data_IF_039407265833
#
_entry.id   IF_039407265833
#
_cell.length_a   1.000
_cell.length_b   1.000
_cell.length_c   1.000
_cell.angle_alpha   90.00
_cell.angle_beta   90.00
_cell.angle_gamma   90.00
#
_symmetry.space_group_name_H-M   'P 1'
#
loop_
_entity.id
_entity.type
_entity.pdbx_description
1 polymer ?
#
# COMPACT_ATOMS: atom_id res chain seq x y z
N UNK A 1 20.40 19.09 -10.54
CA UNK A 1 21.36 19.70 -10.98
C UNK A 1 21.48 20.96 -11.22
N UNK A 2 20.42 21.60 -12.21
CA UNK A 2 20.29 23.07 -13.03
C UNK A 2 19.70 23.95 -11.94
N UNK A 3 18.77 23.16 -11.17
CA UNK A 3 18.03 24.02 -9.99
C UNK A 3 16.76 24.88 -10.56
N UNK A 4 16.05 24.02 -11.47
CA UNK A 4 14.71 24.35 -12.39
C UNK A 4 13.35 22.89 -11.98
N UNK A 5 13.75 21.97 -11.26
CA UNK A 5 12.95 21.40 -10.94
C UNK A 5 13.25 20.15 -9.70
N UNK A 6 12.41 19.93 -8.51
CA UNK A 6 12.47 18.98 -7.64
C UNK A 6 11.50 17.54 -7.44
N UNK A 7 11.80 17.13 -7.66
CA UNK A 7 11.13 15.46 -7.11
C UNK A 7 10.45 15.45 -5.70
N UNK A 8 8.96 15.47 -5.87
CA UNK A 8 8.12 16.15 -4.56
C UNK A 8 7.97 14.65 -4.40
N UNK A 9 8.10 13.43 -4.69
CA UNK A 9 7.75 12.28 -4.33
C UNK A 9 5.83 12.41 -4.31
N UNK A 10 5.17 11.70 -3.28
CA UNK A 10 4.09 12.04 -2.64
C UNK A 10 3.85 13.14 -1.75
N UNK A 11 3.89 12.56 -0.44
CA UNK A 11 4.14 13.50 0.37
C UNK A 11 4.90 14.61 0.85
N UNK A 12 5.77 14.36 0.24
CA UNK A 12 7.32 14.95 0.44
C UNK A 12 7.18 16.35 0.32
N UNK A 13 6.49 16.58 -0.89
CA UNK A 13 6.38 17.94 -1.89
C UNK A 13 4.82 18.48 -1.14
N UNK A 14 4.27 17.50 -0.88
CA UNK A 14 2.51 17.20 -0.67
C UNK A 14 2.54 18.10 0.80
N UNK A 15 3.59 18.09 2.02
CA UNK A 15 4.21 18.25 2.87
C UNK A 15 2.85 17.72 4.28
N UNK A 16 2.94 16.52 3.80
CA UNK A 16 1.74 15.32 4.59
C UNK A 16 2.41 14.26 5.02
N UNK A 17 4.34 14.09 5.20
CA UNK A 17 4.73 13.06 5.86
C UNK A 17 4.72 13.15 6.84
N UNK A 18 3.97 12.02 7.94
CA UNK A 18 3.87 11.81 9.23
C UNK A 18 5.08 10.88 9.91
N UNK A 19 5.82 10.89 9.06
CA UNK A 19 6.95 9.56 9.39
C UNK A 19 6.17 7.91 9.06
N UNK A 20 7.33 7.27 9.58
CA UNK A 20 6.63 5.57 8.93
C UNK A 20 5.29 4.67 9.59
N UNK A 21 4.39 5.26 10.31
CA UNK A 21 3.29 5.23 10.72
C UNK A 21 2.31 4.94 9.11
N UNK A 22 2.65 5.59 8.83
CA UNK A 22 1.64 5.35 7.26
C UNK A 22 1.88 4.30 6.64
N UNK A 23 3.14 3.72 6.08
CA UNK A 23 3.58 2.38 5.69
C UNK A 23 3.22 1.15 6.17
N UNK A 24 3.36 1.60 7.82
CA UNK A 24 2.87 0.44 9.04
C UNK A 24 1.49 0.09 8.71
N UNK A 25 0.68 1.27 8.74
CA UNK A 25 -0.50 1.27 8.46
C UNK A 25 -0.87 0.50 7.17
N UNK A 26 -0.92 1.06 5.61
CA UNK A 26 -0.97 0.57 4.55
C UNK A 26 -0.48 -1.11 4.36
N UNK A 27 0.61 -1.12 5.25
CA UNK A 27 1.22 -2.74 5.26
C UNK A 27 0.44 -3.35 5.97
N UNK A 28 -0.20 -3.31 7.22
CA UNK A 28 -1.14 -3.81 7.50
C UNK A 28 -2.47 -4.22 7.04
N UNK A 29 -2.96 -3.35 6.25
CA UNK A 29 -4.46 -3.28 5.70
C UNK A 29 -3.60 -4.80 4.41
N UNK A 30 -2.50 -4.67 3.62
CA UNK A 30 -2.28 -5.37 2.63
C UNK A 30 -2.54 -6.57 2.67
N UNK A 31 -1.72 -7.33 4.09
CA UNK A 31 -1.21 -8.47 4.64
C UNK A 31 -3.14 -8.71 5.11
N UNK A 32 -3.22 -8.05 5.88
CA UNK A 32 -4.24 -8.72 6.02
C UNK A 32 -6.01 -8.92 5.36
N UNK A 33 -5.91 -8.10 4.08
CA UNK A 33 -6.74 -8.50 3.01
C UNK A 33 -6.15 -9.34 2.28
N UNK A 34 -5.09 -9.85 1.99
CA UNK A 34 -4.39 -10.59 1.26
C UNK A 34 -4.63 -12.14 2.10
N UNK A 35 -4.66 -11.77 3.52
CA UNK A 35 -5.23 -13.13 4.60
C UNK A 35 -6.29 -13.47 4.09
N UNK A 36 -7.85 -12.81 3.95
CA UNK A 36 -9.17 -12.78 3.77
C UNK A 36 -9.30 -13.49 2.15
N UNK A 37 -8.70 -12.60 1.32
CA UNK A 37 -8.83 -13.04 -0.22
C UNK A 37 -8.36 -14.60 -0.64
N UNK A 38 -7.45 -15.15 -0.02
CA UNK A 38 -6.62 -16.31 -0.30
C UNK A 38 -6.20 -17.48 0.95
N UNK A 39 -7.01 -17.28 1.86
CA UNK A 39 -6.49 -17.94 3.31
C UNK A 39 -7.95 -17.84 3.37
N UNK A 40 -8.92 -17.67 3.07
CA UNK A 40 -10.97 -17.37 3.39
C UNK A 40 -10.73 -17.18 5.08
N UNK A 41 -9.79 -16.03 5.24
CA UNK A 41 -9.72 -15.14 6.79
C UNK A 41 -11.03 -14.52 6.89
N UNK A 42 -12.07 -15.12 7.95
CA UNK A 42 -13.24 -13.81 7.97
C UNK A 42 -12.76 -12.80 8.48
N UNK A 43 -13.97 -11.46 8.22
CA UNK A 43 -13.36 -10.25 8.05
C UNK A 43 -13.44 -9.43 9.54
N UNK A 44 -14.09 -10.70 10.36
CA UNK A 44 -13.40 -10.07 11.89
C UNK A 44 -12.67 -10.69 12.70
N UNK A 45 -11.56 -11.35 11.40
CA UNK A 45 -10.48 -12.04 12.52
C UNK A 45 -9.01 -11.34 11.57
N UNK A 46 -8.12 -12.34 12.60
CA UNK A 46 -6.69 -11.64 12.04
C UNK A 46 -5.65 -12.50 11.60
N UNK A 47 -4.26 -12.30 11.66
CA UNK A 47 -3.84 -13.46 10.64
C UNK A 47 -3.39 -14.39 11.80
N UNK A 48 -3.87 -14.39 13.08
CA UNK A 48 -3.39 -15.68 13.84
C UNK A 48 -3.09 -16.83 13.47
N UNK A 49 -1.99 -17.44 13.53
CA UNK A 49 -1.47 -18.36 13.23
C UNK A 49 -1.13 -18.69 11.60
N UNK A 50 -0.99 -17.74 10.96
CA UNK A 50 -0.31 -17.53 9.77
C UNK A 50 0.42 -17.00 9.11
N UNK A 51 1.46 -17.49 7.73
CA UNK A 51 2.73 -17.09 7.87
C UNK A 51 2.78 -15.91 7.13
N UNK A 52 3.46 -15.32 6.73
CA UNK A 52 3.81 -14.21 5.68
C UNK A 52 5.62 -14.59 6.04
N UNK A 53 5.47 -14.49 4.41
CA UNK A 53 7.08 -14.22 4.31
C UNK A 53 7.30 -13.42 2.97
N UNK A 54 8.74 -12.19 3.57
CA UNK A 54 8.82 -11.40 2.76
C UNK A 54 10.41 -10.98 2.33
N UNK A 55 10.70 -9.86 2.03
CA UNK A 55 12.13 -9.12 2.14
C UNK A 55 12.58 -8.01 2.63
N UNK A 56 13.71 -7.19 2.64
CA UNK A 56 13.93 -6.14 2.86
C UNK A 56 13.79 -5.48 4.29
N UNK A 57 14.40 -4.91 4.88
CA UNK A 57 14.26 -3.94 6.41
C UNK A 57 15.21 -2.85 6.10
N UNK A 58 14.58 -1.56 4.18
CA UNK A 58 14.98 -0.83 4.34
C UNK A 58 14.41 0.39 5.22
N UNK A 59 13.92 2.11 4.40
CA UNK A 59 13.31 2.70 5.25
C UNK A 59 11.35 2.37 5.35
N UNK A 60 11.09 1.84 4.04
CA UNK A 60 9.59 1.46 3.64
C UNK A 60 9.77 0.27 4.23
N UNK A 61 10.53 -0.84 3.57
CA UNK A 61 9.61 -2.48 3.68
C UNK A 61 10.32 -2.64 5.19
N UNK A 62 10.87 -1.84 6.06
CA UNK A 62 11.36 -1.99 7.02
C UNK A 62 9.79 -2.14 8.19
N UNK A 63 8.67 -1.57 7.39
CA UNK A 63 7.52 -1.07 8.32
C UNK A 63 7.02 -3.00 8.04
N UNK A 64 7.37 -3.91 7.89
CA UNK A 64 6.68 -5.02 7.30
C UNK A 64 6.58 -5.92 8.07
N UNK A 65 7.31 -5.63 9.32
CA UNK A 65 7.65 -6.64 10.64
C UNK A 65 6.71 -6.24 11.49
N UNK A 66 6.88 -4.94 11.50
CA UNK A 66 5.92 -4.38 12.57
C UNK A 66 4.23 -4.34 12.09
N UNK A 67 4.04 -4.23 10.71
CA UNK A 67 2.60 -5.15 10.26
C UNK A 67 1.87 -6.01 10.48
N UNK A 68 2.94 -6.98 10.16
CA UNK A 68 2.43 -8.23 10.58
C UNK A 68 2.30 -8.68 11.89
N UNK A 69 2.94 -8.40 13.22
CA UNK A 69 2.71 -8.52 14.36
C UNK A 69 1.50 -7.65 14.45
N UNK A 70 1.28 -6.32 14.12
CA UNK A 70 -0.03 -5.40 14.42
C UNK A 70 -1.41 -6.63 14.23
N UNK A 71 -1.33 -7.32 12.78
CA UNK A 71 -2.23 -8.17 12.44
C UNK A 71 -2.16 -9.61 13.03
N UNK A 72 -1.49 -9.54 14.15
CA UNK A 72 -1.36 -10.74 14.62
C UNK A 72 -0.74 -12.19 14.30
N UNK A 73 0.08 -11.97 12.90
CA UNK A 73 0.33 -12.95 12.08
C UNK A 73 2.22 -13.49 12.53
N UNK A 74 2.35 -14.05 11.68
CA UNK A 74 4.06 -14.47 11.87
C UNK A 74 4.54 -14.11 10.73
N UNK A 75 5.79 -13.35 10.85
CA UNK A 75 6.39 -12.68 9.73
C UNK A 75 7.78 -13.36 9.99
N UNK A 76 8.44 -13.69 8.12
CA UNK A 76 9.74 -14.19 8.26
C UNK A 76 10.00 -12.75 7.17
N UNK A 77 11.48 -12.10 7.14
CA UNK A 77 11.58 -11.02 6.55
C UNK A 77 13.25 -11.41 6.60
N UNK A 78 13.25 -11.24 5.42
CA UNK A 78 15.41 -11.86 4.53
C UNK A 78 15.10 -10.08 4.57
N UNK A 79 16.86 -9.94 5.10
CA UNK A 79 17.77 -8.90 4.88
C UNK A 79 19.16 -9.12 4.79
N UNK A 80 19.76 -8.59 3.82
CA UNK A 80 21.02 -8.86 3.86
C UNK A 80 22.04 -7.82 4.68
N UNK A 81 21.54 -6.42 4.92
CA UNK A 81 22.31 -5.49 5.60
C UNK A 81 21.85 -5.84 6.79
N UNK A 82 23.26 -6.33 7.71
CA UNK A 82 22.84 -6.49 9.54
C UNK A 82 22.55 -5.28 9.81
N UNK A 83 23.15 -3.96 9.97
CA UNK A 83 22.83 -2.87 10.02
C UNK A 83 21.18 -2.51 9.85
N UNK A 84 20.91 -2.65 9.24
CA UNK A 84 19.20 -2.48 8.86
C UNK A 84 17.88 -2.99 9.54
N UNK A 85 18.92 -4.44 9.88
CA UNK A 85 18.23 -5.29 10.84
C UNK A 85 18.39 -4.73 12.51
N UNK A 86 19.55 -4.69 12.72
CA UNK A 86 19.75 -3.57 14.16
C UNK A 86 19.29 -2.89 14.11
N UNK A 87 18.92 -1.86 13.53
CA UNK A 87 18.23 -0.44 13.43
C UNK A 87 16.35 -0.97 13.73
N UNK A 88 15.64 -2.18 13.21
CA UNK A 88 14.34 -2.17 13.47
C UNK A 88 14.28 -3.24 14.95
N UNK A 89 15.21 -3.99 15.32
CA UNK A 89 15.42 -4.41 16.41
C UNK A 89 15.74 -3.70 17.55
N UNK A 90 16.46 -2.64 17.44
CA UNK A 90 16.54 -1.68 18.51
C UNK A 90 14.95 -0.53 18.20
N UNK A 91 14.92 -0.48 17.15
CA UNK A 91 13.15 0.26 17.43
C UNK A 91 12.02 -0.39 17.65
N UNK A 92 12.04 -2.18 18.33
CA UNK A 92 11.32 -2.85 18.58
C UNK A 92 10.48 -3.55 17.52
N UNK A 93 10.72 -3.13 16.51
CA UNK A 93 9.68 -3.68 15.35
C UNK A 93 10.02 -4.75 14.49
N UNK A 94 11.03 -5.66 14.42
CA UNK A 94 11.25 -7.32 14.59
C UNK A 94 11.61 -7.96 15.93
N UNK A 95 11.29 -8.77 16.17
CA UNK A 95 10.93 -9.39 17.68
C UNK A 95 12.43 -10.15 17.19
N UNK A 96 12.88 -10.87 16.42
CA UNK A 96 14.05 -11.83 16.53
C UNK A 96 14.75 -12.20 15.19
N UNK A 97 15.89 -11.84 15.34
CA UNK A 97 17.04 -11.92 14.52
C UNK A 97 17.26 -13.62 14.24
N UNK A 98 17.96 -14.14 13.29
CA UNK A 98 18.45 -15.36 13.50
C UNK A 98 19.40 -15.58 11.62
N UNK A 99 20.28 -16.10 11.53
CA UNK A 99 20.88 -16.10 9.65
C UNK A 99 21.07 -17.72 10.06
N UNK A 100 20.09 -18.55 10.71
CA UNK A 100 20.21 -20.18 10.15
C UNK A 100 18.41 -20.96 8.96
N UNK A 101 19.02 -21.06 8.79
CA UNK A 101 17.68 -21.00 7.52
C UNK A 101 16.36 -22.07 8.35
N UNK A 102 16.95 -23.33 8.92
CA UNK A 102 16.49 -24.04 9.83
C UNK A 102 15.58 -23.72 11.02
N UNK A 103 16.20 -22.65 11.72
CA UNK A 103 16.02 -21.89 12.73
C UNK A 103 14.45 -21.49 12.19
N UNK A 104 14.82 -20.66 11.08
CA UNK A 104 13.87 -19.46 10.96
C UNK A 104 12.38 -19.91 10.49
N UNK A 105 12.43 -21.54 9.84
CA UNK A 105 11.17 -21.66 9.65
C UNK A 105 10.91 -22.42 10.63
N UNK A 106 11.60 -23.26 11.86
CA UNK A 106 11.05 -24.01 12.87
C UNK A 106 10.49 -23.12 14.12
N UNK A 107 10.96 -21.36 13.97
CA UNK A 107 10.73 -20.51 15.24
C UNK A 107 9.13 -20.41 14.60
N UNK A 108 8.50 -19.79 12.99
CA UNK A 108 7.70 -19.48 12.38
C UNK A 108 6.73 -20.30 12.75
N UNK A 109 7.08 -21.99 12.54
CA UNK A 109 6.32 -22.89 12.78
C UNK A 109 5.37 -22.83 14.71
N UNK A 110 6.40 -22.48 15.39
CA UNK A 110 6.40 -22.39 16.29
C UNK A 110 5.37 -21.94 17.23
N UNK A 111 5.50 -20.70 15.95
CA UNK A 111 4.63 -19.35 17.20
C UNK A 111 3.40 -19.29 16.04
N UNK A 112 3.56 -20.43 15.21
CA UNK A 112 1.96 -20.10 14.14
C UNK A 112 1.38 -21.29 14.91
N UNK A 113 1.59 -22.17 15.28
CA UNK A 113 1.03 -23.15 16.41
C UNK A 113 0.59 -22.48 17.75
N UNK A 114 1.12 -21.63 18.12
CA UNK A 114 0.80 -21.08 19.62
C UNK A 114 -0.03 -19.74 19.24
N UNK A 115 -0.63 -19.08 18.15
CA UNK A 115 -1.31 -18.59 17.38
C UNK A 115 -0.57 -16.85 17.93
N UNK A 116 0.33 -16.49 18.26
CA UNK A 116 1.12 -15.79 19.04
C UNK A 116 1.98 -14.87 17.41
N UNK A 117 1.81 -13.86 17.51
CA UNK A 117 2.67 -12.91 16.48
C UNK A 117 4.06 -12.60 16.77
N UNK A 118 4.69 -13.16 15.88
CA UNK A 118 5.85 -12.52 15.73
C UNK A 118 6.64 -12.28 14.44
N UNK A 119 7.87 -11.06 14.42
CA UNK A 119 8.51 -10.78 13.32
C UNK A 119 10.03 -11.61 14.07
N UNK A 120 10.57 -12.47 12.55
CA UNK A 120 11.62 -12.38 12.42
C UNK A 120 12.26 -12.52 11.37
N UNK A 121 13.47 -11.51 11.49
CA UNK A 121 14.56 -11.02 10.36
C UNK A 121 15.48 -12.23 10.46
N UNK A 122 15.66 -12.85 8.76
CA UNK A 122 16.50 -13.39 8.65
C UNK A 122 17.45 -12.88 7.97
N UNK A 123 19.05 -12.91 8.61
CA UNK A 123 19.73 -11.96 8.03
C UNK A 123 20.52 -13.04 7.00
N UNK A 124 20.13 -13.35 5.88
CA UNK A 124 20.75 -13.47 4.29
C UNK A 124 19.78 -12.80 3.55
N UNK A 125 20.19 -14.10 2.00
CA UNK A 125 19.54 -12.92 1.11
C UNK A 125 18.05 -14.10 0.83
N UNK A 126 17.12 -13.19 0.13
CA UNK A 126 15.70 -13.96 0.43
C UNK A 126 15.79 -14.84 -0.87
N UNK A 127 16.56 -14.97 -1.75
CA UNK A 127 16.68 -16.36 -2.73
C UNK A 127 17.19 -17.48 -2.27
N UNK A 128 18.33 -17.43 -0.99
CA UNK A 128 18.71 -18.17 0.13
C UNK A 128 17.65 -19.11 0.97
N UNK A 129 16.45 -17.95 1.10
CA UNK A 129 15.60 -18.29 2.07
C UNK A 129 14.38 -19.24 1.36
N UNK A 130 13.82 -18.91 -0.04
CA UNK A 130 12.93 -19.36 -0.63
C UNK A 130 13.80 -20.62 -1.27
N UNK A 131 14.93 -20.12 -1.73
CA UNK A 131 15.44 -22.45 -2.45
C UNK A 131 15.35 -23.61 -1.24
N UNK A 132 15.81 -22.61 0.32
CA UNK A 132 15.46 -24.17 1.22
C UNK A 132 13.95 -24.01 1.53
N UNK A 133 13.16 -23.53 1.43
CA UNK A 133 11.95 -23.31 1.42
C UNK A 133 11.35 -24.63 0.65
N UNK A 134 12.08 -24.59 -0.85
CA UNK A 134 11.84 -24.82 -1.96
C UNK A 134 12.11 -26.63 -2.30
N UNK A 135 13.41 -26.93 -1.48
CA UNK A 135 14.20 -28.11 -1.29
C UNK A 135 13.50 -29.15 -0.32
N UNK A 136 13.09 -27.88 1.06
CA UNK A 136 12.53 -28.96 1.95
C UNK A 136 10.89 -29.03 2.26
N UNK A 137 10.24 -28.53 0.74
CA UNK A 137 8.88 -28.49 0.61
C UNK A 137 8.37 -28.20 2.31
N UNK A 138 8.82 -26.80 2.64
CA UNK A 138 7.84 -25.66 2.97
C UNK A 138 7.16 -25.40 2.42
N UNK A 139 5.70 -25.02 3.45
CA UNK A 139 4.73 -24.23 2.88
C UNK A 139 5.09 -22.89 3.13
N UNK A 140 4.85 -21.88 2.33
CA UNK A 140 4.56 -20.02 2.51
C UNK A 140 2.88 -19.94 2.28
N UNK A 141 2.60 -19.45 3.22
CA UNK A 141 0.79 -19.31 2.50
C UNK A 141 0.67 -17.82 1.89
N UNK A 142 1.56 -16.83 2.19
CA UNK A 142 1.29 -15.53 1.92
C UNK A 142 3.26 -15.08 1.72
N UNK A 143 3.80 -14.82 0.28
CA UNK A 143 4.53 -14.10 -0.29
C UNK A 143 4.79 -12.67 -0.86
N UNK A 144 5.99 -12.35 -0.35
CA UNK A 144 6.05 -11.44 -1.33
C UNK A 144 7.47 -10.33 -1.29
N UNK A 145 7.84 -9.64 -2.26
CA UNK A 145 9.06 -8.94 -1.86
C UNK A 145 9.39 -7.44 -1.50
N UNK A 146 10.11 -6.46 -0.82
CA UNK A 146 10.33 -5.58 -0.88
C UNK A 146 11.32 -4.86 -0.89
N UNK A 147 12.42 -5.65 -1.71
CA UNK A 147 13.24 -4.91 -1.98
C UNK A 147 13.79 -3.85 -2.67
N UNK A 148 14.86 -3.17 -2.79
CA UNK A 148 14.98 -2.01 -3.74
C UNK A 148 15.02 -1.82 -5.71
N UNK A 149 14.21 -2.96 -6.02
CA UNK A 149 14.22 -3.57 -7.23
C UNK A 149 13.81 -2.41 -8.39
N UNK A 150 13.73 -0.90 -7.93
CA UNK A 150 13.34 -0.01 -8.67
C UNK A 150 14.69 0.73 -9.13
N UNK A 151 15.95 -0.04 -8.38
CA UNK A 151 17.10 0.78 -8.52
C UNK A 151 17.67 -0.18 -8.32
N UNK A 152 17.86 -1.45 -9.18
CA UNK A 152 18.46 -2.98 -8.50
C UNK A 152 20.16 -2.99 -9.07
N UNK A 153 20.34 -1.90 -10.41
CA UNK A 153 21.79 -2.11 -10.72
C UNK A 153 22.76 -0.83 -10.06
N UNK A 154 21.87 -0.08 -9.09
CA UNK A 154 22.79 0.69 -8.05
C UNK A 154 22.83 0.48 -6.71
N UNK A 155 22.51 -0.51 -6.17
CA UNK A 155 22.46 -1.31 -5.32
C UNK A 155 21.49 -1.69 -4.23
N UNK A 156 20.55 -1.39 -5.22
CA UNK A 156 18.96 -1.72 -4.24
C UNK A 156 18.80 -3.18 -3.79
N UNK A 157 19.60 -3.95 -5.29
CA UNK A 157 19.20 -5.61 -4.67
C UNK A 157 20.71 -5.88 -5.01
N UNK A 158 20.78 -6.87 -3.75
CA UNK A 158 22.22 -7.78 -3.39
C UNK A 158 21.95 -9.31 -4.26
N UNK A 159 22.96 -9.28 -5.18
CA UNK A 159 22.89 -10.87 -5.50
C UNK A 159 23.13 -11.78 -4.69
N UNK A 160 22.51 -13.24 -4.49
CA UNK A 160 22.88 -14.13 -3.92
C UNK A 160 24.64 -14.69 -4.36
N UNK A 161 25.05 -15.46 -2.84
CA UNK A 161 26.49 -15.39 -2.81
C UNK A 161 27.02 -14.30 -2.57
N UNK A 162 26.90 -13.35 -2.09
CA UNK A 162 27.60 -12.10 -2.09
C UNK A 162 27.18 -11.39 -0.09
N UNK A 163 28.07 -11.40 0.02
CA UNK A 163 27.72 -10.37 1.66
C UNK A 163 27.45 -9.09 1.27
N UNK A 164 26.51 -8.34 2.32
CA UNK A 164 26.56 -7.04 1.57
C UNK A 164 27.77 -5.93 1.53
N UNK A 165 29.04 -6.58 2.46
CA UNK A 165 29.92 -5.92 2.09
C UNK A 165 30.82 -5.94 0.91
N UNK A 166 30.99 -7.46 0.48
CA UNK A 166 31.67 -7.70 -1.29
C UNK A 166 30.29 -7.03 -2.24
N UNK A 167 29.55 -7.09 -1.98
CA UNK A 167 28.30 -6.54 -2.80
C UNK A 167 28.68 -5.28 -3.14
N UNK A 168 28.58 -4.20 -2.04
CA UNK A 168 29.20 -3.00 -1.92
C UNK A 168 30.50 -2.93 -2.68
N UNK A 169 31.52 -3.71 -2.70
CA UNK A 169 32.95 -3.14 -2.95
C UNK A 169 32.79 -3.35 -4.25
N UNK A 170 31.93 -4.67 -4.75
CA UNK A 170 31.49 -4.52 -6.28
C UNK A 170 30.88 -3.70 -6.97
N UNK A 171 30.01 -3.49 -6.13
CA UNK A 171 29.22 -1.94 -7.46
C UNK A 171 30.46 -0.99 -7.50
N UNK A 172 31.12 -0.69 -6.46
CA UNK A 172 32.22 -0.12 -6.83
C UNK A 172 33.54 -0.12 -7.88
N UNK A 173 33.64 -1.28 -8.24
CA UNK A 173 35.48 -2.08 -8.58
C UNK A 173 34.85 -2.29 -9.98
N UNK A 174 33.73 -3.51 -10.34
CA UNK A 174 33.26 -4.30 -11.02
C UNK A 174 31.72 -4.01 -11.64
N UNK A 175 31.61 -2.78 -12.22
CA UNK A 175 29.84 -2.86 -12.17
C UNK A 175 29.31 -3.56 -12.74
N UNK A 176 30.16 -4.50 -13.70
CA UNK A 176 29.70 -5.33 -15.29
C UNK A 176 29.33 -6.76 -14.55
N UNK A 177 30.08 -6.89 -13.82
CA UNK A 177 29.76 -8.61 -13.01
C UNK A 177 29.13 -8.17 -12.03
N UNK A 178 28.84 -7.44 -11.24
CA UNK A 178 27.57 -6.73 -10.20
C UNK A 178 26.30 -7.17 -11.25
N UNK A 179 26.27 -6.46 -12.35
CA UNK A 179 24.89 -6.34 -13.20
C UNK A 179 24.80 -7.50 -13.11
N UNK A 180 25.50 -8.36 -14.12
CA UNK A 180 25.44 -9.99 -14.20
C UNK A 180 25.05 -11.02 -13.40
N UNK A 181 25.54 -10.48 -12.13
CA UNK A 181 24.73 -11.37 -10.70
C UNK A 181 23.70 -10.81 -10.07
N UNK A 182 23.39 -9.78 -10.52
CA UNK A 182 22.08 -9.00 -10.41
C UNK A 182 20.87 -9.63 -11.23
N UNK A 183 21.37 -9.72 -12.37
CA UNK A 183 20.29 -10.33 -12.94
C UNK A 183 20.28 -11.81 -12.91
N UNK A 184 21.33 -12.75 -12.75
CA UNK A 184 21.27 -14.23 -12.41
C UNK A 184 20.45 -14.19 -11.53
N UNK A 185 20.25 -13.72 -10.16
CA UNK A 185 19.90 -13.69 -8.99
C UNK A 185 18.25 -13.37 -9.18
N UNK A 186 17.36 -12.19 -9.93
CA UNK A 186 16.61 -12.12 -10.04
C UNK A 186 15.52 -12.89 -10.91
N UNK A 187 16.55 -13.60 -11.71
CA UNK A 187 16.07 -14.51 -12.25
C UNK A 187 15.14 -16.13 -11.39
N UNK A 188 16.86 -16.20 -10.71
CA UNK A 188 16.28 -17.23 -9.72
C UNK A 188 15.41 -17.26 -8.85
N UNK A 189 15.30 -16.10 -7.81
CA UNK A 189 14.25 -15.75 -7.88
C UNK A 189 12.61 -15.64 -8.14
N UNK A 190 12.59 -14.95 -9.23
CA UNK A 190 11.21 -15.37 -10.30
C UNK A 190 10.75 -17.09 -10.00
N UNK A 191 12.17 -17.77 -10.26
CA UNK A 191 12.01 -19.33 -10.76
C UNK A 191 11.09 -19.61 -9.19
N UNK A 192 12.17 -19.22 -8.44
CA UNK A 192 11.55 -20.33 -6.86
C UNK A 192 9.92 -19.57 -6.78
N UNK A 193 10.06 -18.57 -6.70
CA UNK A 193 8.71 -17.70 -6.64
C UNK A 193 7.31 -18.64 -7.34
N UNK A 194 7.46 -19.37 -8.63
CA UNK A 194 7.24 -19.85 -9.76
C UNK A 194 6.41 -21.11 -8.69
N UNK A 195 8.00 -22.04 -8.68
CA UNK A 195 7.76 -23.40 -8.05
C UNK A 195 6.89 -23.13 -6.07
N UNK A 196 6.89 -22.15 -5.66
CA UNK A 196 5.98 -21.99 -4.24
C UNK A 196 4.46 -21.53 -4.92
N UNK A 197 4.78 -20.50 -6.04
CA UNK A 197 3.22 -20.64 -6.54
C UNK A 197 2.56 -21.73 -7.25
N UNK A 198 2.90 -22.43 -7.41
CA UNK A 198 2.47 -23.76 -8.25
C UNK A 198 2.12 -24.98 -7.38
N UNK A 199 3.17 -24.39 -5.96
CA UNK A 199 2.49 -24.99 -4.79
C UNK A 199 1.71 -24.40 -3.82
N UNK A 200 0.72 -23.64 -4.12
CA UNK A 200 -0.18 -22.73 -3.59
C UNK A 200 0.07 -21.55 -2.34
N UNK A 201 1.17 -21.17 -2.79
CA UNK A 201 1.89 -19.66 -2.63
C UNK A 201 0.99 -18.68 -3.16
N UNK A 202 0.89 -18.12 -2.15
CA UNK A 202 -0.05 -16.10 -2.99
C UNK A 202 1.03 -15.81 -2.86
N UNK A 203 1.58 -15.14 -3.83
CA UNK A 203 2.54 -13.89 -4.71
C UNK A 203 1.91 -12.87 -4.73
N UNK A 204 2.67 -11.70 -4.79
CA UNK A 204 1.90 -10.51 -4.91
C UNK A 204 3.18 -9.65 -4.65
N UNK A 205 3.19 -8.71 -5.99
CA UNK A 205 4.51 -7.78 -5.83
C UNK A 205 3.96 -6.58 -4.98
N UNK A 206 4.81 -6.36 -4.25
CA UNK A 206 4.43 -4.55 -3.01
C UNK A 206 4.66 -3.30 -3.88
N UNK A 207 5.08 -3.39 -4.87
CA UNK A 207 5.19 -2.10 -6.08
C UNK A 207 6.34 -1.54 -5.82
N UNK A 208 7.49 -2.68 -5.70
CA UNK A 208 8.93 -2.11 -5.66
C UNK A 208 9.72 -2.30 -7.45
N UNK A 209 8.66 -2.27 -8.29
CA UNK A 209 9.51 -2.80 -9.74
C UNK A 209 10.16 -4.04 -9.59
N UNK A 210 9.87 -5.34 -8.99
CA UNK A 210 10.45 -6.25 -8.77
C UNK A 210 10.28 -7.03 -10.22
N UNK A 211 9.24 -7.67 -10.53
CA UNK A 211 8.47 -8.12 -11.63
C UNK A 211 9.03 -7.55 -13.11
N UNK A 212 9.20 -5.93 -13.02
CA UNK A 212 9.98 -5.53 -13.91
C UNK A 212 11.23 -5.75 -14.05
N UNK A 213 12.17 -5.66 -12.87
CA UNK A 213 13.71 -5.72 -12.78
C UNK A 213 13.36 -7.50 -13.41
N UNK A 214 13.02 -8.22 -13.15
CA UNK A 214 13.40 -9.27 -13.78
C UNK A 214 12.97 -9.71 -14.94
N UNK A 215 11.88 -8.94 -15.49
CA UNK A 215 12.01 -9.30 -17.16
C UNK A 215 13.02 -8.15 -17.80
N UNK A 216 13.65 -7.14 -17.13
CA UNK A 216 14.65 -6.78 -17.53
C UNK A 216 15.98 -7.25 -17.61
N UNK A 217 15.95 -7.91 -16.76
CA UNK A 217 17.17 -9.10 -16.41
C UNK A 217 17.37 -9.84 -17.26
N UNK A 218 16.35 -10.40 -17.83
CA UNK A 218 15.91 -11.42 -19.22
C UNK A 218 15.03 -12.88 -19.25
N UNK A 219 14.16 -12.79 -18.27
CA UNK A 219 13.20 -13.57 -18.20
C UNK A 219 11.66 -13.27 -18.41
N UNK A 220 11.55 -13.28 -19.76
CA UNK A 220 10.32 -12.99 -20.51
C UNK A 220 9.00 -12.99 -20.04
N UNK A 221 8.73 -14.88 -19.56
CA UNK A 221 7.99 -15.20 -19.12
C UNK A 221 7.18 -14.45 -17.82
N UNK A 222 7.70 -13.84 -17.61
CA UNK A 222 6.98 -12.81 -16.59
C UNK A 222 5.84 -11.95 -16.54
N UNK A 223 6.22 -11.55 -17.66
CA UNK A 223 5.05 -10.87 -18.97
C UNK A 223 4.23 -11.52 -19.43
N UNK A 224 2.57 -11.31 -19.31
CA UNK A 224 1.75 -12.39 -19.55
C UNK A 224 2.01 -12.53 -20.74
N UNK A 225 2.07 -11.78 -22.10
CA UNK A 225 2.25 -11.85 -23.54
C UNK A 225 4.04 -12.26 -23.85
N UNK A 226 4.83 -12.48 -22.75
CA UNK A 226 5.83 -12.91 -23.02
C UNK A 226 6.87 -12.26 -24.19
N UNK A 227 6.57 -11.19 -24.31
CA UNK A 227 7.18 -10.36 -25.53
C UNK A 227 7.69 -8.55 -24.67
N UNK A 228 6.69 -8.02 -24.68
CA UNK A 228 6.78 -6.69 -23.56
C UNK A 228 5.84 -6.55 -22.46
N UNK A 229 5.58 -5.62 -21.55
CA UNK A 229 5.36 -5.35 -20.15
C UNK A 229 3.68 -4.71 -20.64
N UNK A 230 3.22 -4.34 -21.58
CA UNK A 230 2.11 -3.97 -22.27
C UNK A 230 0.81 -4.12 -21.35
N UNK A 231 0.61 -5.99 -21.24
CA UNK A 231 -0.32 -6.61 -21.13
C UNK A 231 -0.20 -6.67 -19.40
N UNK A 232 1.11 -6.47 -18.52
CA UNK A 232 1.75 -6.64 -16.95
C UNK A 232 2.30 -7.86 -16.82
N UNK A 233 2.10 -8.16 -15.76
CA UNK A 233 2.68 -9.39 -15.31
C UNK A 233 2.37 -10.91 -15.19
N UNK A 234 2.84 -12.24 -14.95
CA UNK A 234 1.88 -12.90 -14.54
C UNK A 234 2.02 -13.13 -13.27
N UNK A 235 1.85 -12.02 -12.65
CA UNK A 235 2.02 -12.47 -10.82
C UNK A 235 0.95 -10.62 -10.35
N UNK A 236 0.03 -10.75 -9.60
CA UNK A 236 -0.50 -9.26 -9.59
C UNK A 236 0.07 -8.65 -8.54
N UNK A 237 0.52 -7.34 -8.85
CA UNK A 237 0.40 -6.64 -7.58
C UNK A 237 -0.71 -6.19 -6.56
N UNK A 238 0.08 -5.69 -4.99
CA UNK A 238 -0.86 -5.52 -4.33
C UNK A 238 -1.60 -4.57 -4.45
N UNK A 239 -1.99 -3.59 -4.95
CA UNK A 239 -3.18 -2.93 -5.69
C UNK A 239 -3.76 -3.28 -6.68
N UNK A 240 -3.59 -4.37 -7.86
CA UNK A 240 -4.07 -4.97 -8.32
C UNK A 240 -5.32 -5.52 -8.12
N UNK A 241 -4.66 -6.70 -7.22
CA UNK A 241 -5.87 -7.75 -6.22
C UNK A 241 -6.25 -7.38 -5.01
N UNK A 242 -5.42 -6.62 -4.52
CA UNK A 242 -6.12 -6.39 -2.77
C UNK A 242 -6.21 -4.94 -3.21
N UNK A 243 -5.52 -4.17 -2.30
CA UNK A 243 -6.11 -2.76 -2.05
C UNK A 243 -6.94 -2.00 -3.10
N UNK A 244 -7.26 -2.17 -4.19
CA UNK A 244 -8.09 -2.08 -5.69
C UNK A 244 -9.19 -2.09 -5.03
N UNK A 245 -9.49 -3.15 -5.39
CA UNK A 245 -10.65 -4.22 -4.58
C UNK A 245 -11.37 -4.00 -3.43
N UNK A 246 -10.42 -4.05 -2.73
CA UNK A 246 -10.74 -4.51 -1.49
C UNK A 246 -11.01 -2.93 -0.10
N UNK A 247 -9.71 -2.12 -0.75
CA UNK A 247 -10.21 -0.57 -0.24
C UNK A 247 -10.37 0.18 -1.27
N UNK A 248 -9.94 0.73 -2.08
CA UNK A 248 -10.13 1.72 -3.01
C UNK A 248 -11.19 1.92 -3.64
N UNK A 249 -12.25 0.75 -4.23
CA UNK A 249 -12.95 0.61 -4.86
C UNK A 249 -14.31 1.43 -3.66
N UNK A 250 -14.16 0.88 -2.45
CA UNK A 250 -14.96 1.37 -1.46
C UNK A 250 -14.84 2.76 -1.07
N UNK A 251 -13.85 3.28 -1.50
CA UNK A 251 -13.46 4.73 -1.50
C UNK A 251 -12.50 4.57 -0.05
N UNK A 252 -12.29 3.52 0.63
CA UNK A 252 -11.28 3.22 1.79
C UNK A 252 -10.05 3.84 1.26
N UNK A 253 -9.07 4.80 2.10
CA UNK A 253 -7.78 5.22 1.71
C UNK A 253 -7.00 6.00 2.91
N UNK A 254 -6.00 6.59 2.70
CA UNK A 254 -5.20 6.81 3.65
C UNK A 254 -5.06 8.38 4.38
N UNK A 255 -6.20 8.46 5.37
CA UNK A 255 -6.88 9.21 6.03
C UNK A 255 -5.90 9.65 7.26
N UNK A 256 -5.05 11.19 7.56
CA UNK A 256 -4.09 11.19 8.04
C UNK A 256 -4.71 12.67 8.81
N UNK A 257 -3.89 12.70 9.67
CA UNK A 257 -4.39 14.31 10.55
C UNK A 257 -2.82 14.42 11.28
N UNK A 258 -2.42 15.83 11.60
CA UNK A 258 -1.27 16.80 12.44
C UNK A 258 -2.18 17.33 13.25
N UNK A 259 -2.26 17.61 15.00
CA UNK A 259 -2.36 18.38 16.02
C UNK A 259 -1.37 19.43 15.45
N UNK A 260 -1.70 20.50 15.13
CA UNK A 260 -0.68 21.96 14.81
C UNK A 260 0.05 22.26 16.22
N UNK A 261 -0.79 22.21 17.55
CA UNK A 261 -0.78 22.24 19.04
C UNK A 261 0.60 21.78 19.44
N UNK A 262 1.02 20.50 18.76
CA UNK A 262 2.09 19.76 18.58
C UNK A 262 2.09 18.97 20.38
N UNK A 263 0.79 18.74 21.15
CA UNK A 263 0.59 18.46 22.00
C UNK A 263 0.12 16.90 21.83
N UNK A 264 0.55 16.37 22.88
CA UNK A 264 0.42 14.75 22.45
C UNK A 264 -1.26 14.23 22.85
N UNK A 265 -1.81 15.09 24.75
CA UNK A 265 -2.96 14.89 24.84
C UNK A 265 -3.78 15.16 23.38
N UNK A 266 -3.86 16.01 22.73
CA UNK A 266 -4.63 16.54 21.48
C UNK A 266 -4.90 15.19 20.56
N UNK A 267 -3.86 14.64 20.24
CA UNK A 267 -3.10 13.63 19.50
C UNK A 267 -4.24 12.45 20.16
N UNK A 268 -4.08 12.19 21.57
CA UNK A 268 -4.79 10.84 22.52
C UNK A 268 -6.64 11.23 21.94
N UNK A 269 -7.42 12.84 22.13
CA UNK A 269 -8.18 13.18 22.17
C UNK A 269 -8.67 13.03 20.76
N UNK A 270 -7.77 12.84 19.78
CA UNK A 270 -8.39 12.80 18.55
C UNK A 270 -8.61 11.22 18.26
N UNK A 271 -7.68 10.47 18.39
CA UNK A 271 -7.64 9.28 18.40
C UNK A 271 -8.80 8.49 19.03
N UNK A 272 -9.48 9.15 20.03
CA UNK A 272 -10.64 9.06 20.79
C UNK A 272 -11.99 9.30 19.79
N UNK A 273 -12.00 10.45 19.37
CA UNK A 273 -12.90 10.95 18.54
C UNK A 273 -13.23 10.42 17.55
N UNK A 274 -12.00 10.12 16.70
CA UNK A 274 -12.48 9.06 15.31
C UNK A 274 -12.57 7.82 15.46
N UNK A 275 -11.74 7.19 16.90
CA UNK A 275 -12.74 6.07 17.49
C UNK A 275 -14.52 5.97 17.35
N UNK A 276 -14.69 6.93 17.96
CA UNK A 276 -16.09 7.42 18.34
C UNK A 276 -17.38 7.50 16.66
N UNK A 277 -16.60 8.31 16.19
CA UNK A 277 -17.04 8.16 14.80
C UNK A 277 -17.00 7.38 13.56
N UNK A 278 -16.49 5.83 14.20
CA UNK A 278 -16.03 4.59 13.15
C UNK A 278 -17.02 3.74 13.59
N UNK A 279 -17.89 2.86 13.07
CA UNK A 279 -18.83 1.87 13.19
C UNK A 279 -18.45 0.53 12.79
N UNK A 280 -17.70 -0.06 13.98
CA UNK A 280 -17.16 -1.47 13.54
C UNK A 280 -17.69 -2.47 12.86
N UNK A 281 -19.18 -2.38 13.01
CA UNK A 281 -20.00 -3.41 12.59
C UNK A 281 -20.79 -3.41 11.48
N UNK A 282 -19.98 -2.32 10.60
CA UNK A 282 -20.22 -1.70 8.60
C UNK A 282 -19.88 -2.59 8.41
N UNK A 283 -18.63 -2.66 8.57
CA UNK A 283 -18.09 -3.23 7.28
C UNK A 283 -16.22 -4.03 7.70
N UNK A 284 -15.72 -4.79 6.95
CA UNK A 284 -14.59 -5.41 8.11
C UNK A 284 -13.33 -4.06 7.67
N UNK A 285 -13.26 -3.39 6.68
CA UNK A 285 -12.26 -1.89 6.71
C UNK A 285 -12.68 -1.32 7.78
N UNK A 286 -13.99 -0.66 8.03
CA UNK A 286 -14.57 -0.17 9.19
C UNK A 286 -13.40 -0.79 10.68
N UNK A 287 -14.19 -2.04 11.05
CA UNK A 287 -13.17 -2.91 12.10
C UNK A 287 -11.69 -2.75 11.95
N UNK A 288 -11.07 -2.71 11.17
CA UNK A 288 -9.55 -2.89 11.27
C UNK A 288 -9.09 -1.49 11.48
N UNK A 289 -9.68 -0.51 10.83
CA UNK A 289 -9.59 0.63 11.11
C UNK A 289 -9.73 1.22 12.57
N UNK A 290 -10.65 0.58 13.32
CA UNK A 290 -11.31 0.67 14.21
C UNK A 290 -9.98 0.09 15.39
N UNK A 291 -9.60 -0.99 15.16
CA UNK A 291 -8.83 -1.74 15.96
C UNK A 291 -7.32 -0.98 15.86
N UNK A 292 -7.00 -0.55 14.85
CA UNK A 292 -5.95 0.55 14.48
C UNK A 292 -5.67 1.21 15.04
N UNK A 293 -6.84 2.03 15.15
CA UNK A 293 -6.26 3.17 16.11
C UNK A 293 -6.99 3.69 17.39
N UNK A 294 -7.50 2.56 17.95
CA UNK A 294 -7.43 1.63 19.22
C UNK A 294 -6.14 1.22 19.93
N UNK A 295 -5.12 0.61 19.17
CA UNK A 295 -3.77 0.40 19.66
C UNK A 295 -2.95 1.09 19.25
N UNK A 296 -3.17 2.36 18.84
CA UNK A 296 -2.46 2.98 17.93
C UNK A 296 -1.20 3.72 18.87
N UNK A 297 -1.61 3.78 20.31
CA UNK A 297 -0.87 4.64 21.10
C UNK A 297 0.12 3.70 21.98
N UNK A 298 -0.18 2.51 21.94
CA UNK A 298 0.69 1.09 22.29
C UNK A 298 1.52 0.86 20.98
N UNK A 299 1.40 1.01 19.92
CA UNK A 299 2.23 1.01 19.09
C UNK A 299 3.60 1.90 18.63
N UNK A 300 3.52 3.10 19.53
CA UNK A 300 4.71 3.96 19.60
C UNK A 300 5.29 4.69 18.27
N UNK A 301 4.14 4.87 17.11
CA UNK A 301 4.54 4.92 15.71
C UNK A 301 5.12 6.42 15.34
N UNK A 302 4.81 7.35 16.28
CA UNK A 302 4.82 8.86 16.50
C UNK A 302 6.34 9.15 15.94
N UNK A 303 6.73 9.79 15.37
CA UNK A 303 8.15 10.28 14.81
C UNK A 303 7.92 12.18 14.47
N UNK A 304 8.03 13.25 15.57
CA UNK A 304 8.39 14.56 14.84
C UNK A 304 6.58 14.69 15.52
N UNK A 305 6.19 15.39 14.83
CA UNK A 305 5.19 15.90 14.46
C UNK A 305 3.76 14.66 15.16
N UNK A 306 2.54 15.38 16.09
CA UNK A 306 1.70 14.62 16.40
C UNK A 306 0.88 14.12 15.91
N UNK A 307 0.81 13.45 15.03
CA UNK A 307 0.03 12.96 13.69
C UNK A 307 -0.47 11.66 13.97
N UNK A 308 -1.73 11.24 13.04
CA UNK A 308 -2.15 9.56 13.07
C UNK A 308 -2.70 9.65 11.29
N UNK A 309 -2.59 8.46 11.51
CA UNK A 309 -3.54 7.60 9.72
C UNK A 309 -4.40 6.73 10.56
N UNK A 310 -5.50 6.76 9.75
CA UNK A 310 -6.07 5.38 9.73
C UNK A 310 -6.42 5.60 8.20
N UNK A 311 -7.40 4.32 7.62
CA UNK A 311 -8.07 4.18 6.23
C UNK A 311 -9.35 4.33 6.39
N UNK A 312 -10.44 5.26 5.71
CA UNK A 312 -11.75 5.53 5.87
C UNK A 312 -12.34 6.18 4.25
N UNK A 313 -13.97 5.50 4.56
CA UNK A 313 -14.44 5.91 3.23
C UNK A 313 -14.62 7.55 3.32
N UNK A 314 -15.07 7.82 2.24
CA UNK A 314 -15.80 9.17 1.95
C UNK A 314 -16.47 10.02 3.00
N UNK A 315 -17.59 9.21 3.63
CA UNK A 315 -18.31 9.73 4.68
C UNK A 315 -17.73 9.83 5.95
N UNK A 316 -16.83 8.58 6.34
CA UNK A 316 -16.04 8.47 7.75
C UNK A 316 -15.38 9.38 7.35
N UNK A 317 -14.25 9.88 6.56
CA UNK A 317 -13.48 10.94 6.27
C UNK A 317 -14.40 12.09 6.92
N UNK A 318 -15.59 12.47 6.06
CA UNK A 318 -16.14 13.61 6.48
C UNK A 318 -16.68 13.85 7.94
N UNK A 319 -16.88 12.30 8.45
CA UNK A 319 -17.26 13.13 10.04
C UNK A 319 -16.49 12.96 11.03
N UNK A 320 -15.21 12.29 10.46
CA UNK A 320 -14.19 12.64 11.50
C UNK A 320 -13.71 14.01 11.57
N UNK A 321 -13.71 14.74 10.56
CA UNK A 321 -13.05 15.70 10.05
C UNK A 321 -13.96 16.61 10.66
N UNK A 322 -15.40 16.88 10.50
CA UNK A 322 -16.66 17.34 11.09
C UNK A 322 -16.23 18.02 13.07
N UNK A 323 -16.28 16.16 13.21
CA UNK A 323 -16.33 16.00 14.56
C UNK A 323 -14.73 17.07 15.21
N UNK A 324 -13.55 16.69 14.59
CA UNK A 324 -12.44 17.04 14.95
C UNK A 324 -12.42 19.07 14.41
N UNK A 325 -13.15 19.16 13.81
CA UNK A 325 -13.18 20.69 14.18
C UNK A 325 -14.22 21.11 14.78
N UNK A 326 -15.53 20.79 15.05
CA UNK A 326 -16.36 20.58 16.30
C UNK A 326 -15.41 20.96 17.32
N UNK A 327 -14.76 20.12 17.57
CA UNK A 327 -13.78 19.97 18.74
C UNK A 327 -12.33 20.90 19.19
N UNK A 328 -12.34 22.00 18.10
CA UNK A 328 -11.66 23.15 17.86
C UNK A 328 -12.33 23.80 18.46
N UNK A 329 -13.80 24.15 17.87
CA UNK A 329 -14.63 25.47 18.12
C UNK A 329 -14.97 25.10 19.58
N UNK A 330 -15.04 24.25 20.30
CA UNK A 330 -15.26 24.17 22.07
C UNK A 330 -14.07 24.26 22.20
N UNK A 331 -12.87 24.49 22.15
CA UNK A 331 -11.44 24.52 23.01
C UNK A 331 -11.03 23.17 23.44
N UNK A 332 -11.37 22.51 23.02
CA UNK A 332 -11.18 20.80 23.30
C UNK A 332 -9.72 20.59 22.94
N UNK A 333 -9.52 20.77 21.84
CA UNK A 333 -8.00 20.58 21.00
C UNK A 333 -7.88 21.56 20.34
N UNK A 334 -6.04 21.92 20.30
CA UNK A 334 -5.83 22.87 19.00
C UNK A 334 -5.92 23.01 17.60
N UNK A 335 -5.58 23.43 16.75
CA UNK A 335 -5.74 22.97 15.19
C UNK A 335 -5.27 22.32 14.74
N UNK A 336 -5.89 21.66 13.63
CA UNK A 336 -5.48 20.35 13.02
C UNK A 336 -5.49 20.57 11.35
N UNK A 337 -4.68 19.28 11.34
CA UNK A 337 -4.08 20.08 9.81
C UNK A 337 -4.84 18.13 8.97
N UNK A 338 -5.37 18.41 8.24
CA UNK A 338 -5.88 16.93 7.34
C UNK A 338 -5.22 17.05 6.30
N UNK A 339 -5.21 15.63 5.79
CA UNK A 339 -4.46 15.61 4.45
C UNK A 339 -4.97 13.79 4.08
N UNK A 340 -3.48 13.59 3.71
CA UNK A 340 -3.86 12.14 3.05
C UNK A 340 -2.17 11.28 2.22
N UNK A 341 -1.95 10.53 1.93
CA UNK A 341 -0.52 10.46 1.16
C UNK A 341 -1.67 10.22 -0.34
N UNK A 342 -0.69 10.37 -1.17
CA UNK A 342 -1.18 10.58 -2.96
C UNK A 342 -1.64 9.47 -3.00
N UNK A 343 -1.30 7.62 -2.67
CA UNK A 343 -1.83 6.79 -2.84
C UNK A 343 -3.04 6.50 -2.04
N UNK A 344 -3.98 6.74 -2.74
CA UNK A 344 -5.54 7.07 -2.45
C UNK A 344 -6.13 6.87 -3.28
N UNK A 345 -7.82 6.53 -3.84
CA UNK A 345 -8.88 6.53 -4.33
C UNK A 345 -8.69 7.01 -5.68
N UNK A 346 -8.73 8.37 -5.73
CA UNK A 346 -8.57 9.37 -6.45
C UNK A 346 -7.42 10.03 -6.84
N UNK A 347 -6.63 10.12 -5.83
CA UNK A 347 -4.92 11.03 -5.63
C UNK A 347 -4.09 10.22 -7.03
N UNK A 348 -4.39 9.41 -7.41
CA UNK A 348 -3.01 8.87 -8.37
C UNK A 348 -3.63 7.93 -9.29
N UNK A 349 -2.63 8.70 -10.74
CA UNK A 349 -2.93 7.55 -11.80
C UNK A 349 -1.51 6.85 -12.46
N UNK A 350 -1.86 5.96 -11.83
CA UNK A 350 -0.12 5.08 -12.05
C UNK A 350 -0.88 3.50 -12.72
N UNK A 351 -0.39 2.87 -13.97
CA UNK A 351 -0.85 2.35 -14.53
C UNK A 351 0.21 0.74 -13.34
N UNK A 352 1.15 0.96 -13.44
CA UNK A 352 1.71 -0.37 -12.10
C UNK A 352 1.58 -0.32 -10.82
N UNK A 353 0.83 0.51 -10.35
CA UNK A 353 0.73 0.61 -9.22
C UNK A 353 -1.25 1.22 -8.58
N UNK A 354 -1.40 2.19 -8.43
CA UNK A 354 -2.90 2.93 -8.15
C UNK A 354 -3.77 2.54 -8.83
N UNK A 355 -3.76 2.67 -10.28
CA UNK A 355 -4.84 2.41 -11.13
C UNK A 355 -4.27 0.71 -12.04
N UNK A 356 -3.56 -0.01 -11.41
CA UNK A 356 -3.02 -1.18 -12.05
C UNK A 356 -4.66 -2.39 -11.94
N UNK A 357 -5.82 -2.36 -10.93
CA UNK A 357 -6.89 -2.81 -11.15
C UNK A 357 -8.04 -2.36 -12.02
N UNK A 358 -7.46 -1.39 -13.04
CA UNK A 358 -8.53 -0.76 -13.73
C UNK A 358 -8.26 -1.49 -15.11
N UNK A 359 -8.83 -2.40 -15.80
CA UNK A 359 -8.67 -2.75 -17.08
C UNK A 359 -10.10 -2.52 -18.44
N UNK A 360 -10.51 -0.92 -18.08
CA UNK A 360 -10.98 -0.54 -19.71
C UNK A 360 -9.54 -0.06 -20.24
N UNK A 361 -8.56 0.16 -20.45
CA UNK A 361 -7.59 0.79 -21.11
C UNK A 361 -7.32 2.16 -20.87
N UNK A 362 -8.16 2.68 -19.90
CA UNK A 362 -7.74 4.20 -18.98
C UNK A 362 -6.53 3.90 -18.13
N UNK A 363 -6.36 2.93 -17.72
CA UNK A 363 -5.12 2.97 -16.82
C UNK A 363 -4.32 3.46 -16.60
N UNK A 364 -3.88 4.18 -17.90
CA UNK A 364 -2.49 4.49 -18.57
C UNK A 364 -2.88 6.58 -18.84
N UNK A 365 -4.35 6.69 -18.47
CA UNK A 365 -4.81 8.36 -18.31
C UNK A 365 -4.10 8.83 -17.35
N UNK A 366 -4.34 9.81 -17.33
CA UNK A 366 -4.16 11.23 -15.92
C UNK A 366 -5.60 11.96 -15.26
N UNK A 367 -6.62 11.57 -16.15
CA UNK A 367 -7.64 12.82 -15.68
C UNK A 367 -8.24 12.33 -14.25
N UNK A 368 -8.14 11.25 -13.95
CA UNK A 368 -8.34 11.19 -12.18
C UNK A 368 -7.31 11.84 -11.52
N UNK A 369 -6.74 12.02 -11.58
CA UNK A 369 -5.38 12.67 -10.57
C UNK A 369 -5.76 14.28 -10.83
N UNK A 370 -5.81 14.61 -12.16
CA UNK A 370 -5.62 16.06 -12.44
C UNK A 370 -7.10 16.66 -12.12
N UNK A 371 -8.31 15.88 -12.10
CA UNK A 371 -10.03 16.63 -11.68
C UNK A 371 -9.72 16.08 -10.12
N UNK A 372 -8.97 15.24 -9.48
CA UNK A 372 -9.34 15.39 -7.92
C UNK A 372 -8.12 16.32 -7.45
N UNK A 373 -7.40 16.55 -8.15
CA UNK A 373 -6.43 18.19 -7.78
C UNK A 373 -7.37 19.55 -8.22
N UNK A 374 -7.56 19.41 -9.48
CA UNK A 374 -8.76 20.88 -9.71
C UNK A 374 -9.68 20.80 -8.49
N UNK A 375 -10.46 19.67 -8.35
CA UNK A 375 -11.89 19.83 -7.82
C UNK A 375 -11.38 20.00 -5.98
N UNK A 376 -10.21 19.83 -5.45
CA UNK A 376 -9.46 19.59 -4.41
C UNK A 376 -9.54 21.71 -4.51
N UNK A 377 -9.00 22.00 -5.11
CA UNK A 377 -8.24 23.15 -5.69
C UNK A 377 -9.78 24.21 -5.37
N UNK A 378 -10.87 23.94 -6.82
CA UNK A 378 -12.21 24.49 -6.45
C UNK A 378 -13.34 24.49 -5.21
N UNK A 379 -12.52 23.68 -4.30
CA UNK A 379 -13.55 23.07 -3.08
C UNK A 379 -13.10 24.01 -1.87
N UNK A 380 -11.82 24.56 -1.90
CA UNK A 380 -10.91 25.31 -0.65
C UNK A 380 -10.36 24.69 0.26
N UNK A 381 -9.82 23.94 -0.02
CA UNK A 381 -8.74 22.98 0.87
C UNK A 381 -7.75 23.79 0.54
N UNK A 382 -6.93 24.07 2.03
CA UNK A 382 -5.93 24.71 2.14
C UNK A 382 -4.83 24.72 1.30
N UNK A 383 -4.31 23.51 0.90
CA UNK A 383 -3.27 23.16 0.24
C UNK A 383 -3.58 21.95 -1.10
N UNK A 384 -3.07 22.46 -1.76
CA UNK A 384 -3.04 21.18 -2.72
C UNK A 384 -2.17 20.82 -3.88
N UNK A 385 -1.43 19.77 -4.35
CA UNK A 385 -0.41 19.48 -4.21
C UNK A 385 -0.91 18.68 -5.91
N UNK A 386 0.21 18.80 -7.38
CA UNK A 386 -0.04 17.73 -8.00
C UNK A 386 1.62 17.57 -8.20
N UNK A 387 2.07 16.25 -8.56
CA UNK A 387 3.34 15.92 -8.58
C UNK A 387 3.50 15.03 -9.31
N UNK A 388 4.71 14.76 -10.74
CA UNK A 388 5.14 13.49 -11.36
C UNK A 388 5.65 12.73 -10.34
N UNK A 389 5.63 11.30 -10.81
CA UNK A 389 6.21 10.05 -10.56
C UNK A 389 5.96 10.30 -9.30
N UNK A 390 5.46 9.88 -8.24
CA UNK A 390 4.93 9.62 -7.00
C UNK A 390 4.92 8.16 -6.35
N UNK A 391 5.98 7.32 -6.04
CA UNK A 391 6.12 5.91 -5.70
C UNK A 391 6.93 5.24 -7.13
N UNK A 392 6.20 5.11 -8.29
CA UNK A 392 6.88 4.48 -9.60
C UNK A 392 7.70 5.05 -10.00
N UNK A 393 8.24 6.46 -10.00
CA UNK A 393 9.04 7.47 -10.42
C UNK A 393 8.50 8.03 -11.55
N UNK A 394 9.50 9.62 -12.03
CA UNK A 394 9.30 10.08 -12.84
C UNK A 394 8.55 9.62 -14.05
N UNK A 395 7.40 10.21 -14.86
CA UNK A 395 6.54 9.57 -16.10
C UNK A 395 6.25 8.77 -15.85
N UNK A 396 5.75 8.01 -14.77
CA UNK A 396 5.16 6.71 -14.62
C UNK A 396 3.85 6.91 -13.88
N UNK A 397 3.66 8.01 -12.91
CA UNK A 397 2.07 8.44 -12.55
C UNK A 397 2.23 9.85 -12.15
N UNK A 398 1.01 10.21 -12.19
CA UNK A 398 0.22 11.40 -12.35
C UNK A 398 -0.38 11.73 -10.66
N UNK A 399 0.15 12.58 -9.35
CA UNK A 399 -0.27 12.23 -8.33
C UNK A 399 -0.74 13.13 -7.34
N UNK A 400 -1.47 14.00 -6.87
CA UNK A 400 -1.85 14.83 -6.33
C UNK A 400 -2.52 14.29 -4.47
N UNK A 401 -2.68 15.29 -3.98
CA UNK A 401 -3.07 14.99 -2.75
C UNK A 401 -2.92 16.59 -1.90
N UNK A 402 -3.96 16.68 -0.94
CA UNK A 402 -4.46 18.08 -0.22
C UNK A 402 -4.25 18.15 1.07
N UNK A 403 -3.72 19.11 1.74
CA UNK A 403 -3.53 19.54 3.27
C UNK A 403 -5.01 20.75 3.00
N UNK A 404 -5.68 19.84 4.20
CA UNK A 404 -7.04 21.28 5.21
C UNK A 404 -6.51 21.76 6.41
N UNK A 405 -6.41 22.84 6.54
CA UNK A 405 -6.24 22.94 8.22
C UNK A 405 -8.31 23.29 9.12
N UNK A 406 -8.34 22.70 10.03
CA UNK A 406 -9.35 23.06 10.69
C UNK A 406 -9.11 24.24 11.72
N UNK A 407 -9.80 24.87 11.72
CA UNK A 407 -9.52 25.93 12.54
C UNK A 407 -10.84 26.07 13.56
N UNK A 408 -12.26 25.07 13.29
CA UNK A 408 -13.40 25.76 14.02
C UNK A 408 -14.44 26.39 13.49
N UNK A 409 -13.81 27.06 12.62
CA UNK A 409 -15.44 27.78 11.97
C UNK A 409 -16.36 26.79 11.21
N UNK A 410 -17.35 27.49 11.27
CA UNK A 410 -18.68 26.97 10.26
C UNK A 410 -17.99 27.38 8.61
N UNK A 411 -17.50 28.08 8.19
CA UNK A 411 -17.01 27.72 6.95
C UNK A 411 -16.17 26.79 6.82
N UNK A 412 -15.48 26.22 7.25
CA UNK A 412 -14.45 25.23 7.28
C UNK A 412 -15.55 23.68 7.34
N UNK A 413 -16.67 23.54 7.87
CA UNK A 413 -17.59 23.17 8.36
C UNK A 413 -18.15 22.54 6.39
N UNK A 414 -18.62 24.19 5.83
CA UNK A 414 -18.90 23.22 4.61
C UNK A 414 -17.70 22.85 3.78
N UNK A 415 -17.11 23.59 3.92
CA UNK A 415 -15.78 23.23 3.04
C UNK A 415 -15.27 21.63 3.48
N UNK A 416 -15.39 21.06 4.49
CA UNK A 416 -15.34 19.38 4.73
C UNK A 416 -16.53 18.61 3.78
N UNK A 417 -17.58 19.77 4.43
CA UNK A 417 -19.12 18.35 3.28
C UNK A 417 -18.82 18.44 1.75
N UNK A 418 -18.25 18.98 1.30
CA UNK A 418 -17.57 19.21 -0.04
C UNK A 418 -16.85 18.68 -0.70
N UNK A 419 -15.87 19.20 0.29
CA UNK A 419 -14.38 18.44 -0.59
C UNK A 419 -13.99 17.22 -0.42
N UNK A 420 -14.17 16.82 1.01
CA UNK A 420 -13.99 15.49 1.45
C UNK A 420 -14.60 14.70 0.70
N UNK A 421 -16.10 14.42 0.36
CA UNK A 421 -16.56 13.66 -0.34
C UNK A 421 -15.89 13.38 -1.58
N UNK A 422 -15.56 14.89 -2.40
CA UNK A 422 -14.96 14.73 -3.73
C UNK A 422 -13.89 14.26 -4.06
N UNK A 423 -12.75 14.15 -2.94
CA UNK A 423 -11.53 13.88 -2.96
C UNK A 423 -11.49 12.38 -3.15
N UNK A 424 -12.80 11.76 -2.21
CA UNK A 424 -12.89 10.30 -2.73
C UNK A 424 -13.18 9.91 -3.49
N UNK A 425 -14.69 10.29 -3.65
CA UNK A 425 -16.00 9.67 -4.79
C UNK A 425 -15.45 9.82 -5.64
N UNK A 426 -14.67 11.19 -6.10
CA UNK A 426 -13.88 10.86 -7.79
C UNK A 426 -13.07 10.05 -8.42
N UNK A 427 -12.57 9.45 -7.45
CA UNK A 427 -11.67 7.78 -7.88
C UNK A 427 -12.92 6.83 -7.93
N UNK A 428 -12.96 6.68 -6.61
CA UNK A 428 -14.96 5.81 -6.75
C UNK A 428 -15.89 5.70 -8.00
N UNK A 429 -16.18 7.04 -8.46
CA UNK A 429 -16.65 7.30 -10.06
C UNK A 429 -15.86 6.61 -11.11
N UNK A 430 -14.73 7.21 -10.99
CA UNK A 430 -14.04 6.51 -12.44
C UNK A 430 -13.86 5.23 -12.50
N UNK A 431 -13.23 4.30 -10.73
CA UNK A 431 -13.17 2.84 -11.13
C UNK A 431 -14.55 2.47 -11.01
N UNK A 432 -15.63 2.87 -10.91
CA UNK A 432 -16.80 1.79 -11.30
C UNK A 432 -17.09 2.54 -12.54
N UNK A 433 -17.21 3.55 -13.23
CA UNK A 433 -16.86 3.75 -15.03
C UNK A 433 -16.32 2.65 -15.58
N UNK A 434 -14.95 2.30 -15.21
CA UNK A 434 -14.31 1.14 -15.60
C UNK A 434 -14.37 -0.25 -15.10
N UNK A 435 -15.65 0.02 -14.69
CA UNK A 435 -16.36 -1.37 -14.31
C UNK A 435 -15.46 -2.43 -13.24
N UNK A 436 -15.02 -1.89 -12.55
CA UNK A 436 -14.74 -2.76 -10.93
C UNK A 436 -15.82 -2.83 -10.25
N UNK A 437 -16.34 -3.80 -10.15
CA UNK A 437 -17.61 -4.12 -9.43
C UNK A 437 -17.87 -3.80 -7.98
N UNK A 438 -17.19 -3.44 -7.03
CA UNK A 438 -17.26 -3.08 -5.57
C UNK A 438 -17.48 -1.46 -5.92
N UNK A 439 -16.68 -0.83 -7.12
CA UNK A 439 -17.01 0.87 -6.95
C UNK A 439 -18.56 0.69 -7.74
N UNK A 440 -18.96 -0.13 -8.23
CA UNK A 440 -20.33 -0.22 -9.45
C UNK A 440 -21.24 -0.16 -7.88
N UNK A 441 -21.23 -1.12 -7.11
CA UNK A 441 -22.22 -0.93 -5.93
C UNK A 441 -22.08 0.20 -4.97
N UNK A 442 -20.96 0.59 -4.65
CA UNK A 442 -20.81 1.83 -4.09
C UNK A 442 -21.25 3.00 -4.49
N UNK A 443 -21.03 3.67 -5.61
CA UNK A 443 -21.43 4.72 -6.63
C UNK A 443 -23.19 4.40 -6.65
N UNK A 444 -23.44 2.91 -6.90
CA UNK A 444 -25.13 3.19 -6.41
C UNK A 444 -25.90 3.68 -5.30
N UNK A 445 -25.33 2.80 -4.29
CA UNK A 445 -25.35 3.33 -2.96
C UNK A 445 -25.45 4.64 -2.55
N UNK A 446 -23.77 5.47 -3.34
CA UNK A 446 -23.96 7.13 -2.93
C UNK A 446 -25.27 7.96 -4.10
N UNK A 447 -25.02 7.35 -5.20
CA UNK A 447 -26.08 8.45 -5.52
C UNK A 447 -27.86 7.90 -5.01
N UNK A 448 -27.87 6.84 -4.52
CA UNK A 448 -29.42 6.49 -4.07
C UNK A 448 -29.21 7.74 -2.27
N UNK A 449 -28.13 7.85 -1.40
CA UNK A 449 -27.77 8.40 -0.62
C UNK A 449 -28.14 10.26 -0.55
N UNK A 450 -27.22 10.24 -1.79
CA UNK A 450 -27.33 12.19 -2.52
C UNK A 450 -28.44 12.10 -3.78
N UNK A 451 -29.30 11.39 -3.91
CA UNK A 451 -30.69 12.04 -4.32
C UNK A 451 -30.86 13.24 -4.52
N UNK A 452 -30.58 14.10 -6.00
CA UNK A 452 -30.84 15.63 -6.12
C UNK A 452 -30.28 16.31 -5.46
N UNK A 453 -28.64 15.88 -4.94
CA UNK A 453 -27.70 16.85 -5.02
C UNK A 453 -26.75 16.60 -5.84
N UNK A 454 -25.95 14.91 -5.83
CA UNK A 454 -25.27 14.66 -6.68
C UNK A 454 -25.40 13.15 -7.08
N UNK A 455 -24.56 13.18 -8.61
CA UNK A 455 -25.07 11.92 -9.67
C UNK A 455 -23.49 11.48 -10.18
N UNK A 456 -23.38 10.44 -10.23
CA UNK A 456 -22.19 9.43 -10.57
C UNK A 456 -22.75 8.49 -11.88
N UNK A 457 -22.81 8.85 -13.08
CA UNK A 457 -23.23 7.70 -14.45
C UNK A 457 -22.60 6.09 -13.92
N UNK A 458 -23.56 5.02 -13.74
CA UNK A 458 -23.07 3.84 -13.95
C UNK A 458 -22.86 3.28 -15.36
N UNK A 459 -22.04 2.53 -15.48
CA UNK A 459 -21.75 2.06 -16.55
C UNK A 459 -22.64 0.80 -17.15
N UNK A 460 -23.12 0.79 -18.00
CA UNK A 460 -23.57 -0.37 -18.65
C UNK A 460 -22.81 -1.41 -18.96
N UNK A 461 -22.75 -2.78 -18.27
CA UNK A 461 -21.58 -3.72 -18.61
C UNK A 461 -22.42 -4.98 -19.54
N UNK A 462 -21.82 -4.83 -20.42
CA UNK A 462 -22.04 -5.78 -21.71
C UNK A 462 -22.17 -7.26 -21.48
N UNK A 463 -22.70 -8.00 -22.23
CA UNK A 463 -22.35 -9.42 -22.06
C UNK A 463 -21.55 -9.60 -22.82
N UNK A 464 -20.21 -10.60 -22.73
CA UNK A 464 -19.34 -11.28 -23.09
C UNK A 464 -20.22 -12.19 -24.02
N UNK A 465 -20.54 -12.95 -23.91
CA UNK A 465 -21.71 -13.43 -25.28
C UNK A 465 -21.93 -13.12 -26.88
N UNK A 466 -23.08 -11.20 -25.91
CA UNK A 466 -22.89 -10.30 -27.03
C UNK A 466 -21.64 -10.38 -27.58
N UNK A 467 -20.45 -10.09 -27.45
CA UNK A 467 -18.99 -9.60 -27.64
C UNK A 467 -18.40 -10.83 -28.86
N UNK A 468 -18.62 -11.57 -27.73
CA UNK A 468 -17.98 -12.82 -28.87
C UNK A 468 -18.94 -13.23 -29.82
N UNK A 469 -19.86 -13.11 -29.71
CA UNK A 469 -20.97 -13.63 -31.29
C UNK A 469 -21.02 -12.51 -32.12
N UNK A 470 -20.56 -11.06 -32.09
CA UNK A 470 -20.53 -10.09 -32.78
C UNK A 470 -18.91 -10.48 -33.28
N UNK A 471 -18.01 -11.04 -32.88
CA UNK A 471 -16.60 -10.82 -33.49
C UNK A 471 -16.51 -12.79 -34.47
N UNK A 472 -17.39 -13.40 -33.97
CA UNK A 472 -17.26 -14.75 -34.77
C UNK A 472 -18.34 -13.67 -36.25
N UNK A 473 -19.32 -13.16 -35.86
CA UNK A 473 -20.14 -12.89 -37.22
C UNK A 473 -19.48 -11.87 -38.22
N UNK A 474 -18.00 -11.74 -37.62
CA UNK A 474 -17.23 -10.57 -38.69
C UNK A 474 -15.95 -11.17 -39.11
N UNK A 475 -15.88 -12.52 -38.58
CA UNK A 475 -15.05 -13.41 -39.18
C UNK A 475 -15.20 -14.81 -40.12
N UNK A 476 -16.64 -14.88 -40.36
CA UNK A 476 -17.13 -15.47 -41.23
C UNK A 476 -17.76 -14.42 -42.06
#
# INVERSE_FOLDING_TARGET
AMGVSSYGQMTAGGWMYIGPQGIVHGTYNTILNAGRLKLGIPDDQDLKGHLFVTSGLGGMSGAQPKAIEIANGVGIIAEVDLSRIKTRLDQGWVSKITSDLKETFQLAYEYMRRKEPISIAYHGNIVDLLEYAVDNNIHIELLSDQTSCHVPYDGGYCPQGLTFSERTKMLKNDKVRFNGLVNKTLIRHFELIKVLTERGTYFFDYGNAFMRAVFDAGAKDIAKNGIDTSEGFVFPSYVEDIMGPMLFDYGYGPFRWVCLSGKKEDLIKTDHAAMSVINPDRRGQDRDNYVWIRDAEKNKLVVGTQARILYQDALGRRDIALKFNQMIRDGEIGPVMLGRDHHDTGGTDSPYRETSNIKDGSNITADMAIQCFAGNAGRGMSLVALHNGGGVGISKAINGGFGMVLDGSDRVDEIIRKAIPWDTMVGVSRRNWARCENSIETSIEYNKNFKGEDHITIPYVADDNLIEIAFEKRNN
#
